data_IF_531695791600
#
_entry.id   IF_531695791600
#
_cell.length_a   1.000
_cell.length_b   1.000
_cell.length_c   1.000
_cell.angle_alpha   90.00
_cell.angle_beta   90.00
_cell.angle_gamma   90.00
#
_symmetry.space_group_name_H-M   'P 1'
#
loop_
_entity.id
_entity.type
_entity.pdbx_description
1 polymer ?
#
# COMPACT_ATOMS: atom_id res chain seq x y z
N UNK A 1 13.23 -10.72 -21.08
CA UNK A 1 12.60 -11.97 -20.13
C UNK A 1 12.83 -11.41 -19.32
N UNK A 2 11.48 -10.77 -18.33
CA UNK A 2 11.50 -10.85 -16.99
C UNK A 2 12.59 -11.87 -16.19
N UNK A 3 13.20 -11.29 -15.72
CA UNK A 3 14.46 -12.47 -14.43
C UNK A 3 13.01 -12.62 -13.30
N UNK A 4 13.26 -14.82 -13.59
CA UNK A 4 12.12 -15.08 -12.64
C UNK A 4 12.57 -14.94 -10.69
N UNK A 5 12.82 -13.78 -10.83
CA UNK A 5 13.59 -12.99 -9.26
C UNK A 5 11.82 -12.65 -8.83
N UNK A 6 11.85 -12.68 -7.60
CA UNK A 6 10.68 -12.00 -6.63
C UNK A 6 10.79 -10.54 -6.73
N UNK A 7 10.16 -9.94 -7.12
CA UNK A 7 9.77 -8.20 -7.39
C UNK A 7 8.71 -7.75 -6.61
N UNK A 8 9.09 -6.71 -5.40
CA UNK A 8 8.25 -6.44 -4.39
C UNK A 8 8.07 -4.79 -4.19
N UNK A 9 7.50 -4.15 -3.96
CA UNK A 9 7.65 -2.70 -3.96
C UNK A 9 6.94 -2.23 -2.20
N UNK A 10 7.43 -1.20 -1.48
CA UNK A 10 6.87 -0.38 -0.85
C UNK A 10 6.28 0.94 -1.20
N UNK A 11 5.20 1.27 -1.50
CA UNK A 11 4.60 2.16 -2.18
C UNK A 11 3.87 3.05 -1.31
N UNK A 12 4.44 4.21 -0.58
CA UNK A 12 3.79 4.86 0.24
C UNK A 12 3.17 5.81 -0.40
N UNK A 13 2.23 6.73 0.33
CA UNK A 13 1.85 7.97 -0.11
C UNK A 13 2.05 9.07 0.78
N UNK A 14 2.68 10.24 0.88
CA UNK A 14 3.70 11.03 1.68
C UNK A 14 2.26 12.03 2.16
N UNK A 15 2.12 11.51 3.19
CA UNK A 15 0.80 11.83 4.14
C UNK A 15 1.20 11.86 5.93
N UNK A 16 2.63 12.19 5.92
CA UNK A 16 3.35 12.45 7.08
C UNK A 16 3.92 11.49 7.81
N UNK A 17 3.91 11.20 8.99
CA UNK A 17 4.77 10.28 9.93
C UNK A 17 4.13 8.12 9.24
N UNK A 18 5.09 8.06 9.47
CA UNK A 18 5.12 6.35 9.03
C UNK A 18 4.26 5.67 10.46
N UNK A 19 3.58 5.51 10.00
CA UNK A 19 2.26 4.60 10.70
C UNK A 19 3.03 3.17 11.48
N UNK A 20 2.70 2.65 12.26
CA UNK A 20 3.51 1.07 12.16
C UNK A 20 2.59 0.10 11.64
N UNK A 21 1.50 0.19 11.50
CA UNK A 21 0.99 -0.53 10.12
C UNK A 21 1.44 -0.51 9.04
N UNK A 22 1.90 0.58 8.42
CA UNK A 22 2.91 0.67 7.25
C UNK A 22 3.75 0.32 7.27
N UNK A 23 4.71 0.09 8.53
CA UNK A 23 5.99 0.01 8.29
C UNK A 23 6.47 -1.25 8.71
N UNK A 24 4.99 -2.27 9.46
CA UNK A 24 5.11 -3.20 9.22
C UNK A 24 5.05 -4.04 7.85
N UNK A 25 4.21 -3.43 7.06
CA UNK A 25 3.57 -3.55 5.28
C UNK A 25 4.95 -3.55 4.60
N UNK A 26 5.76 -2.52 4.77
CA UNK A 26 7.40 -1.96 3.98
C UNK A 26 7.87 -3.54 5.05
N UNK A 27 8.53 -3.65 5.92
CA UNK A 27 9.04 -4.89 6.49
C UNK A 27 8.87 -6.21 5.92
N UNK A 28 7.59 -6.50 6.29
CA UNK A 28 7.15 -7.47 5.05
C UNK A 28 7.28 -7.21 3.93
N UNK A 29 6.98 -6.43 2.68
CA UNK A 29 7.76 -6.31 1.38
C UNK A 29 9.13 -6.59 1.32
N UNK A 30 9.85 -5.80 2.28
CA UNK A 30 11.31 -6.33 2.34
C UNK A 30 11.66 -7.50 2.26
N UNK A 31 11.31 -8.13 3.62
CA UNK A 31 11.50 -9.50 4.13
C UNK A 31 11.42 -10.62 2.50
N UNK A 32 10.27 -10.16 2.35
CA UNK A 32 10.08 -11.38 1.11
C UNK A 32 10.80 -11.25 -0.07
N UNK A 33 11.45 -10.04 -0.63
CA UNK A 33 12.42 -9.65 -1.43
C UNK A 33 13.47 -10.15 -0.88
N UNK A 34 14.13 -10.42 0.08
CA UNK A 34 15.49 -10.40 0.49
C UNK A 34 15.34 -11.91 1.25
N UNK A 35 14.45 -12.72 1.25
CA UNK A 35 14.33 -13.91 1.70
C UNK A 35 14.52 -14.56 0.17
N UNK A 36 13.99 -14.09 -0.93
CA UNK A 36 14.15 -14.68 -1.96
C UNK A 36 15.32 -14.08 -3.22
N UNK A 37 16.16 -13.77 -2.65
CA UNK A 37 17.24 -12.94 -3.38
C UNK A 37 16.70 -11.92 -4.42
N UNK A 38 15.89 -11.45 -4.01
CA UNK A 38 14.87 -10.44 -5.40
C UNK A 38 15.25 -9.01 -5.21
N UNK A 39 14.58 -8.16 -5.47
CA UNK A 39 14.23 -6.59 -5.42
C UNK A 39 13.74 -5.82 -4.41
N UNK A 40 13.20 -5.34 -3.81
CA UNK A 40 12.63 -4.70 -3.50
C UNK A 40 12.79 -3.05 -3.61
N UNK A 41 11.53 -2.44 -4.41
CA UNK A 41 11.37 -1.33 -4.85
C UNK A 41 10.45 0.09 -3.20
N UNK A 42 11.18 0.92 -3.53
CA UNK A 42 10.47 2.38 -3.05
C UNK A 42 9.92 2.94 -4.26
N UNK A 43 8.49 3.45 -4.13
CA UNK A 43 8.06 3.97 -5.27
C UNK A 43 6.83 4.55 -4.38
N UNK A 44 7.47 6.58 -4.64
CA UNK A 44 6.35 7.12 -3.93
C UNK A 44 5.28 7.36 -4.94
N UNK A 45 4.00 7.60 -3.99
CA UNK A 45 2.62 7.98 -4.69
C UNK A 45 1.86 8.99 -4.11
N UNK A 46 2.01 9.80 -5.23
CA UNK A 46 1.69 11.16 -4.54
C UNK A 46 0.83 11.74 -5.26
N UNK A 47 -0.13 10.86 -6.22
CA UNK A 47 -1.16 11.23 -7.11
C UNK A 47 -2.22 12.01 -6.39
N UNK A 48 -2.21 11.85 -4.98
CA UNK A 48 -3.32 12.94 -4.10
C UNK A 48 -2.78 14.02 -3.77
N UNK A 49 -2.89 15.30 -4.22
CA UNK A 49 -1.72 16.51 -3.91
C UNK A 49 -2.65 17.19 -2.67
N UNK A 50 -3.81 16.28 -2.49
CA UNK A 50 -4.78 17.12 -1.65
C UNK A 50 -4.07 16.86 0.21
N UNK A 51 -3.94 15.06 0.11
CA UNK A 51 -3.32 14.81 1.34
C UNK A 51 -1.35 14.84 1.10
N UNK A 52 -0.77 15.96 0.12
CA UNK A 52 0.62 15.73 0.32
C UNK A 52 1.02 16.93 1.47
N UNK A 53 2.27 16.00 2.43
CA UNK A 53 2.81 17.13 3.14
C UNK A 53 3.84 17.07 3.31
N UNK A 54 4.74 18.54 3.09
CA UNK A 54 5.34 18.71 3.32
C UNK A 54 6.65 18.28 3.81
N UNK A 55 8.15 17.25 3.13
CA UNK A 55 8.62 16.55 4.43
C UNK A 55 8.69 15.29 4.53
N UNK A 56 7.49 15.01 3.89
CA UNK A 56 6.86 13.30 4.60
C UNK A 56 7.84 12.18 3.67
N UNK A 57 8.19 12.85 2.40
CA UNK A 57 9.15 12.07 1.80
C UNK A 57 10.22 12.08 2.62
N UNK A 58 11.02 12.84 3.04
CA UNK A 58 12.44 12.78 3.69
C UNK A 58 12.08 11.91 5.32
N UNK A 59 10.75 11.87 5.75
CA UNK A 59 10.07 10.82 6.48
C UNK A 59 10.40 9.79 6.29
N UNK A 60 9.74 9.33 4.94
CA UNK A 60 9.95 7.96 4.87
C UNK A 60 11.65 7.65 4.23
N UNK A 61 11.65 8.14 3.47
CA UNK A 61 13.73 8.06 3.28
C UNK A 61 14.05 7.54 4.79
N UNK A 62 13.93 8.58 5.95
CA UNK A 62 15.09 8.52 6.98
C UNK A 62 14.36 7.30 7.64
N UNK A 63 12.88 7.29 8.05
CA UNK A 63 12.60 5.97 8.59
C UNK A 63 13.04 4.46 8.08
N UNK A 64 13.13 3.88 6.74
CA UNK A 64 13.57 2.91 6.20
C UNK A 64 14.96 2.89 6.23
N UNK A 65 15.53 3.94 6.18
CA UNK A 65 17.40 4.02 6.36
C UNK A 65 17.69 3.53 8.20
N UNK A 66 17.08 4.24 8.90
CA UNK A 66 17.46 4.09 10.21
C UNK A 66 16.83 2.42 10.56
N UNK A 67 15.82 1.83 9.84
CA UNK A 67 15.13 0.87 10.25
C UNK A 67 15.91 -0.29 9.39
N UNK A 68 17.01 -0.18 8.60
CA UNK A 68 17.35 -1.26 7.54
C UNK A 68 16.86 -1.70 6.43
N UNK A 69 15.87 -0.82 6.31
CA UNK A 69 14.83 -1.32 5.02
C UNK A 69 15.47 -0.76 3.68
N UNK A 70 16.37 -0.94 3.68
CA UNK A 70 17.62 -0.81 2.33
C UNK A 70 16.86 -1.00 1.09
N UNK A 71 15.98 -0.20 0.07
CA UNK A 71 16.06 -0.49 -1.09
C UNK A 71 16.82 -0.56 -2.32
N UNK A 72 16.51 -1.33 -3.35
CA UNK A 72 17.57 -1.34 -4.24
C UNK A 72 17.10 -0.59 -5.72
N UNK A 73 16.18 -0.32 -6.10
CA UNK A 73 15.35 0.75 -7.00
C UNK A 73 14.66 1.49 -5.99
N UNK A 74 14.91 2.90 -6.46
CA UNK A 74 13.60 4.16 -6.30
C UNK A 74 14.44 5.33 -6.20
N UNK A 75 13.35 6.35 -5.97
CA UNK A 75 13.32 7.55 -6.52
C UNK A 75 14.64 8.56 -6.28
N UNK A 76 15.66 8.30 -5.31
CA UNK A 76 16.87 8.97 -5.23
C UNK A 76 17.98 7.82 -5.37
N UNK A 77 17.71 6.63 -5.54
CA UNK A 77 19.10 5.97 -6.25
C UNK A 77 18.56 5.74 -7.97
N UNK A 78 17.58 5.64 -8.44
CA UNK A 78 17.20 5.51 -9.41
C UNK A 78 16.88 3.64 -9.81
N UNK A 79 17.35 3.30 -11.17
CA UNK A 79 17.15 1.73 -11.39
C UNK A 79 16.26 2.09 -12.65
N UNK A 80 16.19 0.53 -13.30
CA UNK A 80 15.57 0.42 -15.09
C UNK A 80 14.62 0.47 -15.17
N UNK A 81 13.34 0.74 -14.31
CA UNK A 81 12.23 0.91 -14.49
C UNK A 81 11.29 2.60 -13.95
N UNK A 82 12.34 3.13 -13.57
CA UNK A 82 11.86 4.58 -13.33
C UNK A 82 11.25 5.59 -14.07
N UNK A 83 10.55 6.58 -13.63
CA UNK A 83 10.40 7.00 -12.21
C UNK A 83 9.89 6.60 -11.76
N UNK A 84 9.98 6.37 -10.22
CA UNK A 84 9.64 6.09 -9.19
C UNK A 84 9.06 6.45 -8.17
N UNK A 85 8.75 8.11 -9.04
CA UNK A 85 7.61 8.96 -8.25
C UNK A 85 6.27 9.07 -9.24
N UNK A 86 4.98 8.65 -8.84
CA UNK A 86 3.68 8.59 -9.58
C UNK A 86 3.82 9.82 -10.38
N UNK A 87 3.75 11.48 -10.08
CA UNK A 87 3.61 12.58 -10.54
C UNK A 87 4.70 12.75 -11.84
N UNK A 88 5.40 11.82 -11.80
CA UNK A 88 6.45 11.94 -12.64
C UNK A 88 6.00 11.08 -14.06
N UNK A 89 5.25 9.94 -13.34
CA UNK A 89 4.56 9.46 -14.59
C UNK A 89 2.91 9.72 -15.68
N UNK A 90 2.77 11.09 -15.15
CA UNK A 90 1.65 11.19 -15.18
C UNK A 90 0.99 11.31 -17.08
N UNK A 91 1.94 10.99 -17.82
CA UNK A 91 1.65 11.39 -19.34
C UNK A 91 1.28 9.92 -19.92
N UNK A 92 2.29 8.79 -18.87
CA UNK A 92 2.10 7.45 -19.69
C UNK A 92 0.36 7.11 -19.17
N UNK A 93 -0.34 7.53 -18.00
CA UNK A 93 -1.18 6.16 -17.78
C UNK A 93 -2.49 6.99 -18.59
N UNK A 94 -2.67 8.21 -18.96
CA UNK A 94 -3.36 8.23 -19.99
C UNK A 94 -3.70 7.33 -21.48
N UNK A 95 -2.54 7.31 -21.92
CA UNK A 95 -2.37 6.36 -23.17
C UNK A 95 -2.70 4.70 -22.65
N UNK A 96 -2.55 3.98 -21.78
CA UNK A 96 -3.13 2.51 -20.98
C UNK A 96 -4.51 3.20 -20.87
N UNK A 97 -4.90 4.03 -20.19
CA UNK A 97 -6.77 4.12 -20.46
C UNK A 97 -7.03 4.32 -21.88
N UNK A 98 -6.32 5.20 -22.87
CA UNK A 98 -7.38 4.99 -23.71
C UNK A 98 -7.02 4.20 -24.83
N UNK A 99 -6.02 3.03 -24.77
CA UNK A 99 -5.93 1.37 -25.11
C UNK A 99 -7.16 1.19 -24.63
N UNK A 100 -7.26 1.02 -23.06
CA UNK A 100 -8.49 0.33 -22.97
C UNK A 100 -9.51 0.77 -23.47
N UNK A 101 -9.95 2.23 -23.98
CA UNK A 101 -11.47 2.53 -24.58
C UNK A 101 -11.06 2.14 -26.12
N UNK A 102 -10.17 1.97 -27.04
CA UNK A 102 -9.72 1.63 -28.17
C UNK A 102 -10.37 -0.02 -28.38
N UNK A 103 -9.95 -0.74 -26.68
CA UNK A 103 -10.05 -2.31 -26.81
C UNK A 103 -11.98 -2.46 -26.50
N UNK A 104 -12.34 -1.71 -25.71
CA UNK A 104 -13.39 -1.66 -25.29
C UNK A 104 -13.89 -1.80 -24.18
N UNK A 105 -13.13 -2.04 -23.16
CA UNK A 105 -12.55 -2.48 -21.80
C UNK A 105 -12.76 -1.33 -21.27
N UNK A 106 -12.92 -0.01 -21.24
CA UNK A 106 -13.23 1.26 -21.07
C UNK A 106 -13.77 2.61 -21.71
N UNK A 107 -14.54 3.42 -21.11
CA UNK A 107 -15.11 4.41 -21.98
C UNK A 107 -15.04 5.38 -21.20
N UNK A 108 -15.30 6.42 -22.25
CA UNK A 108 -15.86 7.89 -21.42
C UNK A 108 -16.74 8.36 -20.85
N UNK A 109 -16.61 8.60 -19.33
CA UNK A 109 -17.83 9.30 -18.88
C UNK A 109 -18.26 10.69 -18.88
N UNK A 110 -19.48 11.48 -19.23
CA UNK A 110 -18.92 13.07 -19.23
C UNK A 110 -20.25 13.57 -18.05
N UNK A 111 -20.05 12.17 -17.01
CA UNK A 111 -21.57 13.15 -16.20
C UNK A 111 -20.86 13.79 -15.14
N UNK A 112 -21.25 15.14 -14.69
CA UNK A 112 -21.03 15.96 -13.89
C UNK A 112 -20.97 15.19 -12.42
N UNK A 113 -20.27 16.62 -11.70
CA UNK A 113 -20.52 16.05 -9.95
C UNK A 113 -22.30 16.00 -9.68
N UNK A 114 -22.90 17.15 -9.77
CA UNK A 114 -23.95 17.71 -9.40
C UNK A 114 -25.16 16.70 -10.17
N UNK A 115 -24.91 15.68 -11.47
CA UNK A 115 -25.95 14.93 -11.59
C UNK A 115 -25.75 13.46 -10.77
N UNK A 116 -24.23 13.23 -10.13
CA UNK A 116 -23.70 11.97 -9.81
C UNK A 116 -24.10 12.07 -8.21
N UNK A 117 -23.87 13.53 -7.57
CA UNK A 117 -24.72 13.48 -6.37
C UNK A 117 -26.17 13.90 -6.04
N UNK A 118 -26.90 13.99 -7.16
CA UNK A 118 -28.50 13.75 -7.71
C UNK A 118 -28.86 12.12 -7.33
N UNK A 119 -28.30 11.47 -8.47
CA UNK A 119 -27.83 10.25 -7.98
C UNK A 119 -27.97 9.53 -6.87
N UNK A 120 -26.81 9.78 -6.24
CA UNK A 120 -26.52 9.13 -5.15
C UNK A 120 -27.74 9.13 -4.26
N UNK A 121 -27.97 10.72 -4.03
CA UNK A 121 -29.11 11.29 -3.26
C UNK A 121 -30.77 10.49 -3.04
N UNK A 122 -30.86 10.20 -4.53
CA UNK A 122 -32.19 9.08 -4.59
C UNK A 122 -32.04 7.82 -4.38
N UNK A 123 -30.87 7.34 -4.86
CA UNK A 123 -30.57 5.97 -4.00
C UNK A 123 -30.46 5.83 -2.78
N UNK A 124 -30.16 6.93 -1.97
CA UNK A 124 -30.06 6.82 -0.49
C UNK A 124 -31.27 7.72 0.17
N UNK A 125 -32.15 7.74 -0.87
CA UNK A 125 -33.41 8.16 0.14
C UNK A 125 -34.56 6.78 -0.43
N UNK A 126 -33.73 6.19 -1.41
CA UNK A 126 -35.09 4.84 -1.64
C UNK A 126 -34.17 3.54 -0.95
N UNK A 127 -33.36 3.89 -0.31
CA UNK A 127 -32.71 2.79 0.97
C UNK A 127 -31.66 2.05 0.13
N UNK A 128 -31.48 2.54 -1.29
CA UNK A 128 -30.03 1.58 -1.87
C UNK A 128 -29.22 1.99 -1.70
N UNK A 129 -28.19 0.87 -2.22
CA UNK A 129 -26.40 1.27 -2.20
C UNK A 129 -25.67 2.39 -3.48
N UNK A 130 -25.34 2.66 -2.87
CA UNK A 130 -25.15 4.57 -4.05
C UNK A 130 -24.28 3.67 -5.15
N UNK A 131 -24.20 3.50 -6.47
CA UNK A 131 -23.72 3.07 -7.39
C UNK A 131 -23.61 3.89 -8.22
N UNK A 132 -22.68 4.05 -9.48
CA UNK A 132 -23.05 4.72 -10.43
C UNK A 132 -23.80 3.64 -11.93
N UNK A 133 -24.50 4.42 -12.13
CA UNK A 133 -25.85 4.03 -12.98
C UNK A 133 -25.37 3.46 -14.61
N UNK A 134 -24.25 3.87 -14.77
CA UNK A 134 -23.58 3.48 -16.17
C UNK A 134 -24.18 4.29 -17.38
N UNK A 135 -24.82 5.53 -16.71
CA UNK A 135 -25.20 6.37 -18.02
C UNK A 135 -24.73 6.61 -19.72
N UNK A 136 -22.87 6.61 -19.08
CA UNK A 136 -22.03 6.54 -20.27
C UNK A 136 -21.60 5.33 -21.22
N UNK A 137 -21.92 4.77 -20.01
CA UNK A 137 -21.81 3.61 -20.88
C UNK A 137 -21.58 2.65 -21.77
N UNK A 138 -22.25 3.13 -22.49
CA UNK A 138 -23.20 2.55 -24.03
C UNK A 138 -23.43 3.29 -24.92
N UNK A 139 -22.78 5.07 -24.96
CA UNK A 139 -22.86 6.09 -25.67
C UNK A 139 -22.57 5.53 -27.23
N UNK A 140 -23.13 5.92 -27.88
CA UNK A 140 -22.42 6.08 -29.68
C UNK A 140 -21.43 6.25 -29.56
N UNK A 141 -20.52 5.49 -30.68
CA UNK A 141 -19.36 6.55 -30.88
C UNK A 141 -19.84 7.96 -31.47
N UNK A 142 -20.05 7.85 -32.21
CA UNK A 142 -20.41 9.62 -32.83
C UNK A 142 -20.89 10.10 -31.76
N UNK A 143 -21.56 9.97 -31.10
CA UNK A 143 -21.92 11.02 -29.94
C UNK A 143 -20.41 10.96 -28.93
N UNK A 144 -19.66 10.30 -28.40
CA UNK A 144 -18.58 10.40 -27.89
C UNK A 144 -18.02 11.42 -28.96
N UNK A 145 -17.51 10.62 -29.82
CA UNK A 145 -16.65 11.88 -31.05
C UNK A 145 -16.89 13.26 -30.76
N UNK A 146 -18.09 13.33 -30.77
CA UNK A 146 -18.88 14.93 -31.08
C UNK A 146 -18.84 15.72 -29.82
N UNK A 147 -19.13 14.78 -28.47
CA UNK A 147 -18.64 15.14 -26.80
C UNK A 147 -16.99 15.76 -26.76
N UNK A 148 -15.88 14.97 -27.05
CA UNK A 148 -14.78 15.13 -27.05
C UNK A 148 -14.29 16.80 -28.14
N UNK A 149 -15.30 16.61 -29.24
CA UNK A 149 -14.61 17.52 -30.18
C UNK A 149 -15.14 19.14 -29.31
N UNK A 150 -16.18 19.30 -29.04
CA UNK A 150 -16.75 20.22 -28.44
C UNK A 150 -16.11 20.40 -27.03
N UNK A 151 -14.89 19.51 -26.50
CA UNK A 151 -14.06 19.88 -25.58
C UNK A 151 -14.63 19.81 -24.06
N UNK A 152 -16.08 18.91 -24.07
CA UNK A 152 -16.82 18.40 -22.89
C UNK A 152 -16.03 17.96 -21.78
N UNK A 153 -16.06 18.52 -20.51
CA UNK A 153 -14.71 17.65 -19.40
C UNK A 153 -15.26 16.14 -19.27
N UNK A 154 -14.43 15.40 -19.08
CA UNK A 154 -14.93 13.78 -18.85
C UNK A 154 -13.74 13.00 -18.53
N UNK A 155 -14.42 11.96 -17.92
CA UNK A 155 -13.26 10.77 -17.24
C UNK A 155 -13.34 9.34 -18.21
N UNK A 156 -12.19 8.99 -17.35
CA UNK A 156 -12.53 7.85 -18.41
C UNK A 156 -12.67 6.51 -17.21
N UNK A 157 -13.86 5.88 -17.58
CA UNK A 157 -14.42 4.56 -16.98
C UNK A 157 -13.80 3.10 -16.96
N UNK A 158 -13.42 1.82 -16.30
CA UNK A 158 -13.30 0.62 -16.68
C UNK A 158 -14.76 -0.08 -17.06
N UNK A 159 -15.01 -0.67 -17.88
CA UNK A 159 -16.33 -1.16 -18.43
C UNK A 159 -15.86 -2.39 -17.30
N UNK A 160 -16.45 -2.53 -16.46
CA UNK A 160 -16.50 -3.69 -15.65
C UNK A 160 -17.77 -5.16 -16.09
N UNK A 161 -17.30 -6.30 -16.18
CA UNK A 161 -18.23 -7.28 -16.72
C UNK A 161 -20.05 -7.06 -15.97
N UNK A 162 -20.90 -6.96 -16.63
CA UNK A 162 -21.87 -6.87 -15.66
C UNK A 162 -22.29 -8.17 -15.07
N UNK A 163 -22.26 -9.44 -15.44
CA UNK A 163 -22.42 -10.81 -15.71
C UNK A 163 -20.97 -11.77 -15.03
N UNK A 164 -21.22 -12.79 -14.26
CA UNK A 164 -20.28 -13.31 -13.77
C UNK A 164 -19.51 -12.90 -12.71
N UNK A 165 -18.05 -14.08 -11.97
CA UNK A 165 -17.67 -14.01 -10.72
C UNK A 165 -16.36 -13.37 -11.15
N UNK A 166 -15.79 -12.55 -10.20
CA UNK A 166 -14.43 -12.12 -10.24
C UNK A 166 -14.05 -12.96 -9.04
N UNK A 167 -12.69 -13.84 -9.28
CA UNK A 167 -12.16 -14.49 -8.01
C UNK A 167 -10.18 -13.95 -8.79
N UNK A 168 -10.04 -14.07 -6.89
CA UNK A 168 -8.82 -13.95 -6.80
C UNK A 168 -7.88 -14.91 -5.37
N UNK A 169 -6.80 -15.39 -5.62
CA UNK A 169 -6.28 -16.27 -4.66
C UNK A 169 -5.18 -15.31 -3.65
N UNK A 170 -5.87 -15.12 -2.50
CA UNK A 170 -4.66 -14.44 -1.46
C UNK A 170 -4.36 -15.75 -0.52
N UNK A 171 -2.45 -15.45 -0.57
CA UNK A 171 -1.56 -15.60 0.24
C UNK A 171 -2.49 -16.29 1.91
N UNK A 172 -2.45 -15.05 2.57
CA UNK A 172 -3.27 -15.25 3.57
C UNK A 172 -4.79 -15.79 3.97
N UNK A 173 -5.83 -14.70 3.17
CA UNK A 173 -7.32 -15.06 2.95
C UNK A 173 -7.54 -16.20 2.39
N UNK A 174 -6.70 -17.03 1.80
CA UNK A 174 -7.19 -18.00 0.65
C UNK A 174 -7.88 -17.55 -0.79
N UNK A 175 -8.65 -18.09 -1.04
CA UNK A 175 -9.87 -17.88 -2.59
C UNK A 175 -10.89 -17.08 -2.52
N UNK A 176 -11.26 -15.92 -3.40
CA UNK A 176 -11.94 -14.92 -2.82
C UNK A 176 -12.56 -14.24 -4.20
N UNK A 177 -14.25 -14.80 -3.71
CA UNK A 177 -14.93 -14.03 -5.64
C UNK A 177 -15.49 -13.03 -4.70
N UNK A 178 -15.98 -12.54 -6.28
CA UNK A 178 -16.65 -11.00 -5.70
C UNK A 178 -18.02 -10.99 -6.95
N UNK A 179 -19.41 -11.25 -7.54
CA UNK A 179 -20.05 -10.84 -7.78
C UNK A 179 -19.63 -9.65 -8.73
N UNK A 180 -19.63 -9.69 -10.08
CA UNK A 180 -19.30 -8.96 -11.12
C UNK A 180 -19.96 -7.55 -11.20
N UNK A 181 -21.68 -8.17 -10.45
CA UNK A 181 -22.76 -7.03 -10.42
C UNK A 181 -22.82 -6.18 -9.18
N UNK A 182 -21.88 -6.76 -8.25
CA UNK A 182 -21.47 -5.97 -6.73
C UNK A 182 -20.44 -4.98 -7.23
N UNK A 183 -19.87 -4.69 -8.14
CA UNK A 183 -18.96 -3.90 -8.55
C UNK A 183 -19.41 -2.63 -10.02
N UNK A 184 -18.66 -1.57 -9.07
CA UNK A 184 -19.41 -0.26 -10.02
C UNK A 184 -17.87 -0.39 -11.61
N UNK A 185 -18.02 0.57 -12.27
CA UNK A 185 -17.08 1.46 -12.86
C UNK A 185 -16.81 2.08 -12.71
N UNK A 186 -15.19 1.81 -12.18
CA UNK A 186 -14.31 2.39 -11.29
C UNK A 186 -13.76 3.50 -12.54
N UNK A 187 -13.60 5.05 -11.88
CA UNK A 187 -12.79 6.04 -12.90
C UNK A 187 -11.23 5.57 -12.99
N UNK A 188 -10.44 5.32 -14.13
CA UNK A 188 -9.18 5.41 -13.96
C UNK A 188 -8.37 6.78 -14.62
N UNK A 189 -8.92 7.72 -15.13
CA UNK A 189 -8.70 9.21 -15.71
C UNK A 189 -9.76 10.24 -14.87
N UNK A 190 -9.15 10.80 -14.40
CA UNK A 190 -10.12 11.94 -14.12
C UNK A 190 -10.09 13.27 -14.83
N UNK A 191 -10.96 14.05 -14.74
CA UNK A 191 -11.07 15.16 -15.19
C UNK A 191 -10.07 16.39 -15.76
N UNK A 192 -8.91 16.18 -14.46
CA UNK A 192 -7.66 16.70 -14.68
C UNK A 192 -6.63 15.88 -15.01
N UNK A 193 -7.29 14.81 -15.76
CA UNK A 193 -6.31 14.08 -16.68
C UNK A 193 -5.32 13.32 -15.46
N UNK A 194 -5.18 13.21 -14.12
CA UNK A 194 -4.76 12.61 -13.20
C UNK A 194 -5.32 11.03 -13.22
N UNK A 195 -4.27 9.76 -12.95
CA UNK A 195 -4.80 8.38 -12.52
C UNK A 195 -5.92 8.33 -11.36
N UNK A 196 -6.57 7.28 -11.34
CA UNK A 196 -6.80 7.32 -9.77
C UNK A 196 -6.21 6.18 -9.57
N UNK A 197 -5.63 6.27 -8.06
CA UNK A 197 -5.08 5.06 -7.39
C UNK A 197 -5.09 3.85 -8.08
N UNK A 198 -6.61 3.40 -7.94
CA UNK A 198 -6.26 2.15 -8.11
C UNK A 198 -6.07 1.66 -9.67
N UNK A 199 -5.64 2.44 -10.46
CA UNK A 199 -5.88 2.68 -11.79
C UNK A 199 -3.89 2.47 -11.78
N UNK A 200 -3.27 3.20 -11.42
CA UNK A 200 -2.22 4.00 -11.67
C UNK A 200 -1.50 2.50 -10.78
N UNK A 201 -1.26 2.05 -9.70
CA UNK A 201 -0.86 1.57 -9.22
C UNK A 201 -0.41 0.09 -10.19
N UNK A 202 -1.69 -0.73 -10.22
CA UNK A 202 -1.98 -1.61 -11.22
C UNK A 202 -1.20 -1.48 -12.69
N UNK A 203 -0.90 -0.37 -13.59
CA UNK A 203 0.13 -0.07 -13.96
C UNK A 203 1.43 0.17 -13.85
N UNK A 204 1.84 0.24 -12.59
CA UNK A 204 3.29 1.09 -12.43
C UNK A 204 3.68 -0.50 -11.76
N UNK A 205 2.57 -1.48 -11.11
CA UNK A 205 3.09 -2.71 -10.60
C UNK A 205 3.43 -3.66 -11.97
N UNK A 206 2.60 -3.71 -12.94
CA UNK A 206 3.20 -4.01 -14.59
C UNK A 206 4.34 -3.66 -14.96
N UNK A 207 4.51 -2.12 -15.13
CA UNK A 207 5.70 -1.90 -16.03
C UNK A 207 7.24 -1.99 -14.96
N UNK A 208 7.15 -1.82 -13.70
CA UNK A 208 7.68 -2.41 -12.58
C UNK A 208 8.39 -3.83 -12.35
N UNK A 209 7.47 -4.25 -12.82
CA UNK A 209 7.81 -5.93 -13.07
C UNK A 209 7.37 -6.60 -11.74
N UNK A 210 6.24 -6.22 -10.75
CA UNK A 210 5.99 -6.34 -9.84
C UNK A 210 5.62 -7.78 -9.74
N UNK A 211 6.13 -8.66 -8.97
CA UNK A 211 5.78 -10.34 -9.03
C UNK A 211 5.11 -10.72 -7.85
N UNK A 212 4.92 -9.69 -6.62
CA UNK A 212 4.37 -9.85 -5.38
C UNK A 212 3.66 -8.67 -4.59
N UNK A 213 2.64 -8.56 -3.96
CA UNK A 213 1.99 -7.36 -3.50
C UNK A 213 1.67 -7.56 -2.43
N UNK A 214 2.21 -6.74 -1.35
CA UNK A 214 2.23 -7.32 0.09
C UNK A 214 1.30 -5.51 0.14
N UNK A 215 0.13 -5.62 0.99
CA UNK A 215 -0.64 -4.78 1.34
C UNK A 215 -1.31 -4.57 2.54
N UNK A 216 -2.15 -3.99 2.92
CA UNK A 216 -3.03 -4.36 3.82
C UNK A 216 -4.31 -4.68 3.35
N UNK A 217 -5.57 -5.55 4.62
CA UNK A 217 -6.64 -6.07 3.87
C UNK A 217 -7.85 -5.19 3.34
N UNK A 218 -7.42 -3.97 3.62
CA UNK A 218 -8.50 -2.87 3.25
C UNK A 218 -8.66 -2.69 1.41
N UNK A 219 -7.43 -3.48 0.58
CA UNK A 219 -7.30 -3.66 -0.28
C UNK A 219 -8.41 -4.86 -0.76
N UNK A 220 -8.92 -5.93 -0.23
CA UNK A 220 -9.41 -6.79 -0.58
C UNK A 220 -10.39 -7.03 -1.31
N UNK A 221 -11.62 -5.52 -0.90
CA UNK A 221 -12.69 -5.73 -1.92
C UNK A 221 -12.38 -4.81 -3.21
N UNK A 222 -11.09 -4.26 -3.14
CA UNK A 222 -11.10 -3.66 -4.80
C UNK A 222 -10.10 -4.49 -5.59
N UNK A 223 -8.93 -5.51 -4.92
CA UNK A 223 -8.82 -6.62 -5.77
C UNK A 223 -9.45 -7.09 -6.75
N UNK A 224 -10.71 -7.51 -7.26
CA UNK A 224 -11.61 -8.13 -8.21
C UNK A 224 -11.06 -6.95 -9.18
N UNK A 225 -11.52 -5.89 -9.37
CA UNK A 225 -10.96 -4.87 -10.56
C UNK A 225 -9.82 -4.38 -10.29
N UNK A 226 -8.90 -4.68 -9.91
CA UNK A 226 -7.37 -4.63 -10.53
C UNK A 226 -7.48 -5.91 -10.96
N UNK A 227 -7.71 -7.37 -10.84
CA UNK A 227 -7.49 -8.60 -12.28
C UNK A 227 -8.39 -8.28 -12.65
N UNK A 228 -9.29 -7.71 -12.90
CA UNK A 228 -9.77 -7.06 -14.43
C UNK A 228 -9.22 -6.21 -15.55
N UNK A 229 -8.58 -5.59 -14.10
CA UNK A 229 -7.13 -4.33 -15.57
C UNK A 229 -6.38 -5.03 -16.05
N UNK A 230 -5.85 -6.39 -15.12
CA UNK A 230 -4.92 -7.19 -15.47
C UNK A 230 -5.15 -7.83 -17.14
N UNK A 231 -6.34 -8.40 -16.67
CA UNK A 231 -6.86 -9.30 -17.97
C UNK A 231 -7.28 -8.67 -19.22
N UNK A 232 -7.41 -7.47 -19.07
CA UNK A 232 -8.25 -6.38 -20.06
C UNK A 232 -6.82 -6.24 -20.41
N UNK A 233 -5.48 -5.76 -20.58
CA UNK A 233 -4.39 -5.40 -20.51
C UNK A 233 -3.47 -6.92 -21.73
N UNK A 234 -4.03 -7.82 -21.09
CA UNK A 234 -3.37 -9.55 -21.09
C UNK A 234 -2.02 -9.51 -20.07
N UNK A 235 -1.97 -9.00 -19.23
CA UNK A 235 -0.58 -8.79 -18.39
C UNK A 235 -0.64 -10.05 -17.30
N UNK A 236 0.07 -10.38 -16.74
CA UNK A 236 -0.09 -11.28 -15.62
C UNK A 236 -0.13 -10.65 -14.10
N UNK A 237 -1.23 -11.54 -13.43
CA UNK A 237 -1.69 -11.29 -12.43
C UNK A 237 -0.50 -11.23 -11.47
N UNK A 238 0.04 -10.57 -10.15
CA UNK A 238 1.02 -10.44 -9.29
C UNK A 238 0.30 -11.59 -8.27
N UNK A 239 1.18 -12.36 -7.35
CA UNK A 239 0.58 -12.72 -5.97
C UNK A 239 0.38 -11.67 -5.07
N UNK A 240 -0.74 -12.23 -4.24
CA UNK A 240 -1.49 -11.00 -3.41
C UNK A 240 -1.30 -11.88 -2.13
N UNK A 241 -0.51 -10.61 -1.30
CA UNK A 241 -0.17 -11.04 0.51
C UNK A 241 -1.03 -9.96 1.21
N UNK A 242 -2.40 -10.28 1.44
CA UNK A 242 -2.98 -8.88 2.49
C UNK A 242 -2.69 -9.23 3.93
N UNK A 243 -2.32 -8.01 4.40
CA UNK A 243 -1.84 -7.95 5.78
C UNK A 243 -3.24 -7.67 6.57
N UNK A 244 -3.49 -8.34 7.71
CA UNK A 244 -4.60 -8.18 8.41
C UNK A 244 -4.04 -6.59 9.25
N UNK A 245 -5.57 -5.74 9.71
CA UNK A 245 -4.99 -4.48 10.50
C UNK A 245 -3.95 -4.82 11.87
N UNK A 246 -3.43 -3.53 11.78
CA UNK A 246 -2.73 -3.74 13.37
C UNK A 246 -4.18 -2.76 14.09
N UNK A 247 -4.73 -3.21 15.41
CA UNK A 247 -5.66 -2.66 16.09
C UNK A 247 -4.87 -2.02 17.71
N UNK A 248 -5.65 -1.41 17.85
CA UNK A 248 -5.19 -0.55 19.35
C UNK A 248 -5.93 -1.92 20.40
N UNK A 249 -7.00 -2.24 20.53
CA UNK A 249 -8.05 -2.83 20.89
C UNK A 249 -8.83 -3.81 19.82
N UNK A 250 -9.25 -4.56 20.62
CA UNK A 250 -10.75 -5.68 19.82
C UNK A 250 -11.60 -4.79 19.01
N UNK A 251 -11.68 -3.57 19.04
CA UNK A 251 -12.58 -2.51 18.42
C UNK A 251 -12.26 -1.44 17.67
N UNK A 252 -11.18 -1.14 17.84
CA UNK A 252 -10.51 -0.02 17.71
C UNK A 252 -9.38 -0.10 16.80
N UNK A 253 -8.99 0.37 15.55
CA UNK A 253 -7.51 0.65 15.11
C UNK A 253 -6.82 1.29 15.39
N UNK A 254 -5.42 1.03 15.51
CA UNK A 254 -4.72 1.82 15.84
C UNK A 254 -4.47 2.87 14.96
N UNK A 255 -4.24 4.26 15.59
CA UNK A 255 -4.72 5.93 15.05
C UNK A 255 -3.49 6.41 15.88
N UNK A 256 -3.23 7.40 14.41
CA UNK A 256 -2.53 8.76 15.24
C UNK A 256 -2.61 9.54 15.92
N UNK A 257 -4.06 9.43 16.39
CA UNK A 257 -4.35 10.26 17.48
C UNK A 257 -4.61 9.49 18.92
N UNK A 258 -3.83 8.88 18.47
CA UNK A 258 -3.52 8.09 20.17
C UNK A 258 -2.02 7.87 20.52
N UNK A 259 -1.47 8.58 20.11
CA UNK A 259 -0.09 9.08 20.41
C UNK A 259 1.21 7.80 20.36
N UNK A 260 0.96 6.38 20.09
CA UNK A 260 1.72 5.80 19.95
C UNK A 260 1.56 4.87 18.35
N UNK A 261 1.16 5.46 17.86
CA UNK A 261 1.07 5.02 16.11
C UNK A 261 2.01 5.23 15.30
N UNK A 262 2.93 5.91 15.29
CA UNK A 262 3.88 5.85 14.51
C UNK A 262 5.52 5.60 15.07
N UNK A 263 6.04 5.05 14.25
CA UNK A 263 7.59 5.19 14.54
C UNK A 263 8.43 5.99 15.02
N UNK A 264 8.23 7.69 14.92
CA UNK A 264 8.42 8.39 15.65
C UNK A 264 8.55 8.52 17.07
N UNK A 265 7.27 8.67 17.46
CA UNK A 265 6.74 8.39 18.12
C UNK A 265 7.24 7.58 18.99
N UNK A 266 7.38 6.57 19.12
CA UNK A 266 8.29 5.00 19.32
C UNK A 266 9.44 5.45 19.95
N UNK A 267 10.51 5.48 18.97
CA UNK A 267 11.84 6.27 19.05
C UNK A 267 11.78 7.24 20.18
N UNK A 268 11.06 8.24 19.93
CA UNK A 268 11.16 9.92 20.85
C UNK A 268 10.76 9.22 22.31
N UNK A 269 9.80 8.15 22.38
CA UNK A 269 9.93 7.10 23.86
C UNK A 269 10.85 6.63 24.27
N UNK A 270 12.54 6.38 23.70
CA UNK A 270 13.49 5.48 24.07
C UNK A 270 13.39 3.98 23.46
N UNK A 271 12.81 4.21 22.72
CA UNK A 271 12.31 2.46 22.04
C UNK A 271 13.65 2.50 21.34
N UNK A 272 14.45 0.88 20.65
CA UNK A 272 15.44 1.17 19.96
C UNK A 272 14.83 0.73 18.25
N UNK A 273 15.32 1.08 17.58
CA UNK A 273 14.93 1.16 16.14
C UNK A 273 14.76 -0.88 15.76
N UNK A 274 16.08 -1.41 16.32
CA UNK A 274 15.62 -3.16 16.06
C UNK A 274 14.71 -3.42 17.00
N UNK A 275 14.95 -2.79 18.41
CA UNK A 275 13.66 -3.43 19.06
C UNK A 275 12.31 -3.55 18.47
N UNK A 276 11.94 -2.21 17.64
CA UNK A 276 10.85 -1.63 17.06
C UNK A 276 10.24 -3.04 15.90
N UNK A 277 11.70 -3.06 15.35
CA UNK A 277 11.17 -3.60 14.02
C UNK A 277 11.30 -5.17 14.78
N UNK A 278 11.86 -5.65 15.39
CA UNK A 278 11.39 -7.51 15.78
C UNK A 278 10.05 -7.27 16.17
N UNK A 279 9.33 -6.18 17.12
CA UNK A 279 8.22 -6.12 17.71
C UNK A 279 7.07 -5.86 16.61
N UNK A 280 7.33 -5.35 15.33
CA UNK A 280 7.00 -4.74 14.30
C UNK A 280 6.57 -6.50 13.18
N UNK A 281 7.51 -7.13 13.17
CA UNK A 281 7.48 -8.66 12.41
C UNK A 281 6.41 -9.43 13.13
N UNK A 282 6.90 -9.72 14.54
CA UNK A 282 5.92 -10.25 15.40
C UNK A 282 4.57 -9.68 15.30
N UNK A 283 4.41 -8.84 14.64
CA UNK A 283 2.82 -8.30 15.07
C UNK A 283 1.81 -9.00 14.02
N UNK A 284 1.41 -9.82 14.39
CA UNK A 284 0.63 -10.66 13.42
C UNK A 284 1.34 -11.45 12.36
N UNK A 285 2.59 -12.13 12.98
CA UNK A 285 3.21 -12.91 11.92
C UNK A 285 3.67 -13.92 12.97
N UNK A 286 4.45 -15.05 12.84
CA UNK A 286 4.84 -16.19 13.38
C UNK A 286 5.74 -17.23 12.97
N UNK A 287 7.06 -17.10 13.56
CA UNK A 287 7.97 -18.27 13.27
C UNK A 287 7.14 -19.39 13.35
N UNK A 288 7.97 -20.33 12.19
CA UNK A 288 7.13 -21.89 12.26
C UNK A 288 8.74 -22.75 12.97
N UNK A 289 8.69 -24.01 12.72
CA UNK A 289 9.58 -24.79 12.79
C UNK A 289 10.39 -24.65 14.82
N UNK A 290 11.64 -24.81 14.40
CA UNK A 290 12.87 -24.30 15.62
C UNK A 290 12.52 -23.11 16.30
N UNK A 291 12.14 -22.09 15.19
CA UNK A 291 11.62 -20.65 15.81
C UNK A 291 10.56 -20.48 16.56
N UNK A 292 9.76 -21.23 16.45
CA UNK A 292 8.11 -20.98 17.01
C UNK A 292 8.44 -20.70 18.67
N UNK A 293 9.12 -20.30 19.06
CA UNK A 293 8.74 -20.13 20.67
C UNK A 293 10.50 -19.27 20.80
N UNK A 294 11.16 -18.58 19.78
CA UNK A 294 12.03 -17.74 19.43
C UNK A 294 11.50 -16.07 19.42
N UNK A 295 11.88 -15.26 20.33
CA UNK A 295 10.79 -14.11 20.01
C UNK A 295 12.03 -12.79 19.64
N UNK A 296 13.31 -13.10 20.03
CA UNK A 296 14.17 -11.79 19.41
C UNK A 296 14.97 -12.32 17.86
N UNK A 297 15.41 -11.79 17.78
CA UNK A 297 15.22 -11.99 15.91
C UNK A 297 16.01 -10.83 15.67
N UNK A 298 17.67 -10.58 14.79
CA UNK A 298 18.05 -10.04 14.05
C UNK A 298 17.74 -9.88 12.73
N UNK A 299 17.75 -8.43 12.01
CA UNK A 299 17.01 -8.34 10.51
C UNK A 299 17.50 -9.75 9.87
N UNK A 300 18.52 -9.89 9.61
CA UNK A 300 19.71 -11.07 8.67
C UNK A 300 19.00 -12.18 9.34
N UNK A 301 18.64 -12.57 10.59
CA UNK A 301 17.66 -13.85 10.97
C UNK A 301 16.61 -14.03 10.30
N UNK A 302 15.32 -12.92 10.31
CA UNK A 302 14.15 -12.62 10.04
C UNK A 302 14.06 -12.28 8.84
N UNK A 303 15.14 -12.10 7.59
CA UNK A 303 15.36 -12.53 6.56
C UNK A 303 15.38 -13.77 5.75
N UNK A 304 16.18 -14.99 6.74
CA UNK A 304 16.50 -16.20 6.51
C UNK A 304 14.98 -17.07 6.71
N UNK A 305 14.61 -16.15 7.37
CA UNK A 305 13.52 -17.62 8.20
C UNK A 305 11.86 -16.87 7.88
N UNK A 306 11.62 -15.84 7.49
CA UNK A 306 10.11 -15.19 7.04
C UNK A 306 9.94 -15.82 6.05
N UNK A 307 8.00 -15.96 6.06
CA UNK A 307 7.92 -16.96 5.12
C UNK A 307 6.48 -16.29 5.59
N UNK A 308 5.42 -16.05 4.26
CA UNK A 308 4.43 -15.36 3.99
C UNK A 308 3.29 -16.33 4.92
N UNK A 309 3.32 -17.44 4.86
CA UNK A 309 2.60 -18.65 5.95
C UNK A 309 2.52 -18.23 7.21
N UNK A 310 3.30 -17.53 7.43
CA UNK A 310 3.33 -17.10 9.10
C UNK A 310 2.23 -16.07 9.61
N UNK A 311 1.70 -15.06 8.15
CA UNK A 311 1.12 -14.43 8.55
C UNK A 311 -0.60 -14.96 9.35
N UNK A 312 -1.17 -14.15 10.24
CA UNK A 312 -1.78 -14.80 10.67
C UNK A 312 -3.45 -13.73 10.07
N UNK A 313 -4.25 -14.64 10.05
CA UNK A 313 -5.77 -13.56 9.14
C UNK A 313 -6.46 -13.13 10.12
N UNK A 314 -6.27 -13.17 11.62
CA UNK A 314 -6.86 -12.08 12.32
C UNK A 314 -6.42 -10.90 12.55
N UNK A 315 -6.80 -9.74 13.12
CA UNK A 315 -6.11 -8.50 13.36
C UNK A 315 -5.31 -8.81 14.66
N UNK A 316 -3.58 -8.19 14.00
CA UNK A 316 -3.14 -8.39 15.62
C UNK A 316 -3.08 -6.85 16.12
N UNK A 317 -3.34 -6.89 17.35
CA UNK A 317 -3.38 -6.00 18.71
C UNK A 317 -2.02 -5.51 19.27
N UNK A 318 -1.86 -4.08 19.19
CA UNK A 318 -0.66 -3.21 19.45
C UNK A 318 -0.43 -3.89 20.87
N UNK A 319 0.66 -4.28 21.36
CA UNK A 319 1.01 -5.05 23.25
C UNK A 319 1.83 -3.53 23.63
N UNK A 320 1.60 -2.88 24.22
CA UNK A 320 2.91 -1.78 24.49
C UNK A 320 3.50 -2.46 25.42
N UNK A 321 3.46 -3.38 26.42
CA UNK A 321 4.36 -4.13 27.69
C UNK A 321 4.87 -5.23 26.89
N UNK A 322 4.65 -5.95 25.50
CA UNK A 322 5.44 -6.64 24.61
C UNK A 322 6.59 -6.19 24.15
N UNK A 323 6.14 -4.78 23.30
CA UNK A 323 6.96 -4.01 22.95
C UNK A 323 8.15 -3.50 24.24
N UNK A 324 7.79 -3.22 25.16
CA UNK A 324 8.44 -2.60 26.27
C UNK A 324 9.47 -3.75 27.01
N UNK A 325 8.69 -5.07 26.88
CA UNK A 325 9.86 -6.56 27.14
C UNK A 325 10.64 -7.21 25.80
N UNK A 326 10.60 -6.55 24.92
CA UNK A 326 11.48 -6.66 23.64
C UNK A 326 12.43 -5.88 24.28
N UNK A 327 12.39 -4.34 23.69
CA UNK A 327 12.59 -3.35 24.05
C UNK A 327 14.11 -3.53 25.07
N UNK A 328 13.50 -4.27 26.18
CA UNK A 328 14.30 -4.07 27.67
C UNK A 328 15.72 -5.24 26.77
N UNK A 329 15.74 -6.49 26.21
CA UNK A 329 16.09 -7.20 26.06
C UNK A 329 17.12 -6.99 24.80
N UNK A 330 17.15 -6.54 24.21
CA UNK A 330 17.85 -5.40 23.18
C UNK A 330 18.72 -4.48 23.71
N UNK A 331 17.99 -4.18 25.05
CA UNK A 331 18.52 -2.79 25.67
C UNK A 331 19.86 -3.60 26.52
N UNK A 332 19.38 -4.70 27.23
CA UNK A 332 20.57 -5.67 28.15
C UNK A 332 21.50 -6.85 27.12
N UNK A 333 21.50 -6.47 25.88
CA UNK A 333 22.30 -6.69 24.76
C UNK A 333 23.69 -6.08 24.18
N UNK A 334 23.28 -4.49 24.50
CA UNK A 334 24.29 -3.72 24.06
C UNK A 334 25.41 -3.54 24.71
N UNK A 335 27.15 -3.47 24.39
CA UNK A 335 27.86 -3.19 24.71
C UNK A 335 27.65 -2.06 26.13
N UNK A 336 28.89 -1.83 27.00
CA UNK A 336 28.20 0.14 27.50
C UNK A 336 28.91 0.50 26.99
N UNK A 337 29.25 0.58 25.75
CA UNK A 337 30.08 1.48 25.12
C UNK A 337 28.38 2.15 23.85
N UNK A 338 27.93 1.38 23.40
CA UNK A 338 26.79 1.13 22.30
C UNK A 338 25.42 1.87 23.65
N UNK A 339 25.46 1.34 24.58
CA UNK A 339 24.53 1.74 25.23
C UNK A 339 24.90 3.03 25.44
N UNK A 340 25.49 3.61 26.10
CA UNK A 340 25.92 5.46 26.65
C UNK A 340 25.80 5.70 25.52
N UNK A 341 26.49 5.40 24.35
CA UNK A 341 26.10 6.34 22.73
C UNK A 341 24.13 6.66 22.49
N UNK A 342 24.05 5.44 22.74
CA UNK A 342 21.96 5.69 22.85
C UNK A 342 21.62 6.29 23.91
N UNK A 343 22.15 5.77 25.04
CA UNK A 343 21.57 6.87 26.02
C UNK A 343 21.45 8.31 26.03
N UNK A 344 22.76 8.95 25.42
CA UNK A 344 23.33 10.19 25.96
C UNK A 344 22.51 11.50 25.27
N UNK A 345 22.03 11.01 23.91
CA UNK A 345 20.94 11.87 23.58
C UNK A 345 19.54 12.26 24.34
N UNK A 346 19.05 11.16 25.50
CA UNK A 346 18.43 11.18 25.95
C UNK A 346 18.91 12.24 27.88
N UNK A 347 20.01 11.63 27.91
CA UNK A 347 20.28 12.41 28.97
C UNK A 347 20.97 13.97 29.04
N UNK A 348 21.37 14.63 27.91
CA UNK A 348 21.25 15.85 27.65
C UNK A 348 19.94 16.52 27.46
N UNK A 349 18.76 15.49 27.26
CA UNK A 349 17.84 16.38 27.07
C UNK A 349 17.25 16.51 28.46
N UNK A 350 17.40 16.06 29.47
CA UNK A 350 16.97 15.69 30.75
C UNK A 350 17.18 16.72 31.30
N UNK A 351 18.90 17.29 31.32
CA UNK A 351 19.62 18.02 31.70
C UNK A 351 19.62 19.75 32.20
N UNK A 352 19.12 19.84 30.35
CA UNK A 352 18.56 21.04 30.11
C UNK A 352 17.01 21.73 30.33
N UNK A 353 16.53 20.18 30.81
CA UNK A 353 14.76 20.83 31.23
C UNK A 353 15.07 21.05 32.72
N UNK A 354 16.42 21.10 33.45
CA UNK A 354 16.12 21.54 35.09
C UNK A 354 16.93 22.45 35.44
N UNK A 355 17.18 23.26 34.58
CA UNK A 355 17.75 24.81 34.59
C UNK A 355 16.22 25.51 34.17
#
# INVERSE_FOLDING_TARGET
MPSNKVRTRFAPSPTGYMHVGNLRTALYTYLMAKHEDGTFILRIEDTDQGRYVEGAVDVIYNTLRETGLLWDEGPDIGGPVGPYVQSERMGMFKQYAEQLVAEGKAYYCFCTEERLEALHAEQRANGEMTHYDGCCRDLPEEEVKQRLAAGEPYVIRQKIPKEGVTGFDDVVYGHIEVENSEMDDQILIKTDGMPTYNFANVVDDHLMGITHVIRGSEYLSSTPKYNLLYQAFGWEIPTYIHCPPVMKDAQNKLSKRNGDASYQDLVAKGYLSEAVMNYICLLGWSPKGEYAEQEIFSLEELIKIWSPDGISKSPAIFDPLKLRAINAEYIRRLSPEEFQKKAEPCLLYTSDAAD
#
